data_IF_737238503311
#
_entry.id   IF_737238503311
#
_cell.length_a   1.000
_cell.length_b   1.000
_cell.length_c   1.000
_cell.angle_alpha   90.00
_cell.angle_beta   90.00
_cell.angle_gamma   90.00
#
_symmetry.space_group_name_H-M   'P 1'
#
loop_
_entity.id
_entity.type
_entity.pdbx_description
1 polymer ?
#
# COMPACT_ATOMS: atom_id res chain seq x y z
N UNK A 1 3.82 15.87 -30.00
CA UNK A 1 3.71 14.07 -29.61
C UNK A 1 4.72 13.28 -28.69
N UNK A 2 5.51 14.29 -27.55
CA UNK A 2 5.53 13.17 -27.02
C UNK A 2 4.62 12.98 -25.99
N UNK A 3 3.56 14.53 -25.62
CA UNK A 3 2.70 14.54 -24.65
C UNK A 3 1.46 13.28 -24.97
N UNK A 4 1.58 13.09 -26.39
CA UNK A 4 0.29 11.83 -26.93
C UNK A 4 0.88 10.59 -26.73
N UNK A 5 2.04 10.63 -26.80
CA UNK A 5 3.05 9.16 -26.32
C UNK A 5 2.89 9.22 -24.95
N UNK A 6 3.23 10.10 -24.15
CA UNK A 6 3.01 10.18 -22.19
C UNK A 6 1.43 9.24 -22.36
N UNK A 7 0.87 9.80 -22.63
CA UNK A 7 -0.46 9.98 -21.86
C UNK A 7 -1.27 8.54 -22.65
N UNK A 8 -0.85 8.13 -24.06
CA UNK A 8 -0.88 6.97 -24.12
C UNK A 8 -0.48 5.46 -23.29
N UNK A 9 0.78 6.26 -22.81
CA UNK A 9 1.41 5.34 -21.74
C UNK A 9 0.73 5.14 -20.80
N UNK A 10 0.60 6.04 -19.82
CA UNK A 10 -0.21 6.15 -18.67
C UNK A 10 -2.08 5.10 -18.79
N UNK A 11 -2.56 5.46 -20.06
CA UNK A 11 -3.94 4.54 -19.76
C UNK A 11 -3.16 3.17 -19.64
N UNK A 12 -2.56 2.71 -21.06
CA UNK A 12 -1.78 1.68 -21.19
C UNK A 12 -1.66 0.95 -19.82
N UNK A 13 -0.52 1.84 -19.01
CA UNK A 13 -0.27 0.87 -17.85
C UNK A 13 -1.16 1.20 -16.31
N UNK A 14 -2.32 1.74 -16.37
CA UNK A 14 -3.34 1.76 -15.64
C UNK A 14 -3.93 0.55 -15.97
N UNK A 15 -4.40 0.38 -17.53
CA UNK A 15 -5.51 -1.13 -17.62
C UNK A 15 -4.26 -1.76 -17.57
N UNK A 16 -2.95 -1.92 -17.88
CA UNK A 16 -2.28 -3.82 -17.47
C UNK A 16 -2.10 -3.76 -15.90
N UNK A 17 -2.01 -2.62 -14.97
CA UNK A 17 -2.75 -2.94 -13.62
C UNK A 17 -3.62 -3.49 -13.25
N UNK A 18 -4.80 -3.28 -14.08
CA UNK A 18 -6.14 -3.13 -13.63
C UNK A 18 -6.50 -4.41 -14.20
N UNK A 19 -6.56 -4.77 -15.04
CA UNK A 19 -6.59 -6.69 -15.21
C UNK A 19 -5.67 -7.68 -14.46
N UNK A 20 -4.34 -7.27 -14.33
CA UNK A 20 -3.73 -7.62 -13.24
C UNK A 20 -4.06 -8.09 -11.45
N UNK A 21 -4.76 -7.02 -11.29
CA UNK A 21 -5.62 -6.71 -9.89
C UNK A 21 -6.38 -7.44 -10.12
N UNK A 22 -7.28 -7.36 -11.20
CA UNK A 22 -8.58 -8.22 -10.90
C UNK A 22 -8.54 -9.36 -10.85
N UNK A 23 -7.72 -10.10 -11.61
CA UNK A 23 -7.03 -11.51 -11.44
C UNK A 23 -6.77 -11.79 -9.78
N UNK A 24 -6.04 -11.07 -9.53
CA UNK A 24 -5.46 -11.18 -8.09
C UNK A 24 -6.82 -11.10 -7.16
N UNK A 25 -7.61 -10.77 -7.04
CA UNK A 25 -8.91 -9.79 -6.46
C UNK A 25 -9.93 -10.79 -6.52
N UNK A 26 -9.95 -11.45 -7.86
CA UNK A 26 -11.04 -12.64 -8.36
C UNK A 26 -11.19 -13.95 -8.17
N UNK A 27 -9.68 -14.44 -8.13
CA UNK A 27 -9.55 -15.48 -7.98
C UNK A 27 -8.28 -16.12 -6.96
N UNK A 28 -7.08 -15.05 -6.89
CA UNK A 28 -6.15 -15.60 -5.76
C UNK A 28 -6.07 -15.04 -4.27
N UNK A 29 -6.56 -13.63 -3.82
CA UNK A 29 -6.70 -13.38 -2.59
C UNK A 29 -8.10 -13.18 -2.64
N UNK A 30 -8.80 -13.90 -1.70
CA UNK A 30 -9.88 -14.40 -1.25
C UNK A 30 -11.39 -14.06 -2.44
N UNK A 31 -10.77 -14.70 -3.42
CA UNK A 31 -11.79 -14.46 -4.86
C UNK A 31 -12.53 -15.82 -4.52
N UNK A 32 -13.65 -14.98 -5.23
CA UNK A 32 -14.76 -15.78 -5.40
C UNK A 32 -15.10 -16.23 -6.20
N UNK A 33 -14.07 -16.80 -7.23
CA UNK A 33 -13.85 -17.29 -8.13
C UNK A 33 -13.44 -19.26 -7.63
N UNK A 34 -12.17 -19.10 -7.20
CA UNK A 34 -11.68 -19.93 -6.06
C UNK A 34 -12.78 -20.33 -5.38
N UNK A 35 -13.39 -19.48 -4.61
CA UNK A 35 -14.04 -19.93 -2.98
C UNK A 35 -15.47 -21.16 -4.24
N UNK A 36 -15.98 -19.99 -5.14
CA UNK A 36 -17.03 -21.57 -5.81
C UNK A 36 -16.75 -22.31 -6.52
N UNK A 37 -15.28 -22.43 -6.95
CA UNK A 37 -14.32 -23.47 -7.53
C UNK A 37 -14.64 -24.44 -5.97
N UNK A 38 -13.98 -24.57 -5.16
CA UNK A 38 -13.35 -25.27 -4.38
C UNK A 38 -15.04 -25.63 -3.78
N UNK A 39 -16.18 -25.11 -3.49
CA UNK A 39 -17.44 -25.42 -3.04
C UNK A 39 -17.98 -26.44 -4.38
N UNK A 40 -17.76 -26.57 -5.24
CA UNK A 40 -18.03 -27.29 -6.52
C UNK A 40 -17.99 -28.73 -6.20
N UNK A 41 -16.36 -28.66 -5.44
CA UNK A 41 -15.87 -29.91 -4.54
C UNK A 41 -15.77 -30.20 -3.23
N UNK A 42 -16.79 -29.64 -2.76
CA UNK A 42 -17.24 -29.45 -1.51
C UNK A 42 -15.48 -29.27 -0.32
N UNK A 43 -14.35 -29.04 -0.96
CA UNK A 43 -13.01 -28.93 -0.38
C UNK A 43 -13.00 -27.45 0.66
N UNK A 44 -12.61 -27.66 1.61
CA UNK A 44 -11.98 -26.28 2.75
C UNK A 44 -11.43 -25.73 1.81
N UNK A 45 -11.82 -24.14 1.73
CA UNK A 45 -11.15 -23.35 1.53
C UNK A 45 -9.70 -22.47 1.86
N UNK A 46 -9.76 -22.90 3.37
CA UNK A 46 -8.84 -21.83 4.46
C UNK A 46 -7.62 -22.70 3.57
N UNK A 47 -6.92 -24.01 3.71
CA UNK A 47 -5.42 -23.91 3.09
C UNK A 47 -5.42 -23.65 1.87
N UNK A 48 -6.01 -22.89 0.78
CA UNK A 48 -5.96 -22.88 -0.91
C UNK A 48 -5.59 -21.44 -0.83
N UNK A 49 -6.42 -20.99 0.39
CA UNK A 49 -6.56 -19.42 0.33
C UNK A 49 -4.98 -18.64 0.78
N UNK A 50 -4.97 -19.43 1.83
CA UNK A 50 -3.74 -18.92 2.74
C UNK A 50 -2.16 -19.15 1.90
N UNK A 51 -2.44 -20.17 1.50
CA UNK A 51 -1.28 -20.39 0.16
C UNK A 51 -0.99 -19.56 -0.64
N UNK A 52 -2.08 -19.39 -1.20
CA UNK A 52 -2.00 -17.94 -2.15
C UNK A 52 -1.97 -16.71 -2.21
N UNK A 53 -2.48 -16.73 -0.38
CA UNK A 53 -1.62 -14.85 0.34
C UNK A 53 -0.06 -15.22 0.31
N UNK A 54 -0.14 -15.98 1.01
CA UNK A 54 1.59 -16.00 1.64
C UNK A 54 2.47 -15.63 0.34
N UNK A 55 1.85 -16.81 -0.77
CA UNK A 55 3.09 -16.94 -2.36
C UNK A 55 3.01 -15.46 -2.66
N UNK A 56 1.84 -14.88 -2.75
CA UNK A 56 1.46 -13.49 -3.25
C UNK A 56 2.31 -12.71 -2.71
N UNK A 57 2.26 -12.55 -1.01
CA UNK A 57 3.42 -11.89 0.03
C UNK A 57 4.82 -11.57 -0.26
N UNK A 58 5.43 -13.17 -0.87
CA UNK A 58 6.70 -13.47 -1.08
C UNK A 58 6.95 -12.59 -2.62
N UNK A 59 6.17 -12.88 -3.05
CA UNK A 59 6.15 -12.30 -4.74
C UNK A 59 6.33 -10.88 -4.68
N UNK A 60 5.70 -10.05 -3.74
CA UNK A 60 5.50 -8.67 -3.26
C UNK A 60 7.03 -8.07 -3.22
N UNK A 61 7.36 -9.06 -1.92
CA UNK A 61 8.13 -8.60 -0.84
C UNK A 61 9.63 -8.98 -1.61
N UNK A 62 9.76 -9.77 -2.36
CA UNK A 62 11.20 -9.99 -3.13
C UNK A 62 11.81 -9.43 -4.73
N UNK A 63 10.38 -9.07 -5.17
CA UNK A 63 10.00 -8.75 -6.64
C UNK A 63 11.87 -7.58 -6.71
N UNK A 64 11.89 -6.65 -5.90
CA UNK A 64 13.07 -5.48 -5.87
C UNK A 64 14.80 -6.10 -5.85
N UNK A 65 14.58 -7.35 -5.57
CA UNK A 65 16.02 -7.88 -6.05
C UNK A 65 16.19 -8.33 -7.39
N UNK A 66 15.43 -8.68 -8.27
CA UNK A 66 15.40 -8.65 -9.46
C UNK A 66 15.26 -7.62 -10.45
N UNK A 67 14.02 -6.25 -9.81
CA UNK A 67 13.72 -5.42 -10.63
C UNK A 67 14.68 -4.06 -10.58
N UNK A 68 15.50 -3.87 -11.49
CA UNK A 68 16.60 -2.86 -11.19
C UNK A 68 16.09 -1.38 -12.38
N UNK A 69 15.58 -2.04 -13.17
CA UNK A 69 15.18 -1.25 -14.85
C UNK A 69 13.78 -1.20 -14.94
N UNK A 70 13.47 -0.31 -15.67
CA UNK A 70 11.89 -0.49 -16.21
C UNK A 70 11.93 -1.52 -17.58
N UNK A 71 12.90 -1.96 -17.81
CA UNK A 71 12.94 -3.07 -19.06
C UNK A 71 12.58 -4.02 -18.41
N UNK A 72 13.52 -4.72 -17.35
CA UNK A 72 13.02 -6.03 -15.98
C UNK A 72 11.80 -5.74 -15.37
N UNK A 73 11.18 -4.80 -15.23
CA UNK A 73 10.10 -4.78 -15.17
C UNK A 73 8.87 -4.97 -15.46
N UNK A 74 9.46 -4.61 -16.93
CA UNK A 74 8.09 -5.03 -18.13
C UNK A 74 8.30 -6.17 -18.38
N UNK A 75 9.56 -6.85 -18.60
CA UNK A 75 9.69 -8.64 -18.67
C UNK A 75 8.99 -9.02 -17.25
N UNK A 76 9.53 -9.32 -15.74
CA UNK A 76 8.67 -9.20 -14.63
C UNK A 76 7.41 -9.63 -14.84
N UNK A 77 6.47 -7.99 -15.31
CA UNK A 77 4.96 -7.87 -15.11
C UNK A 77 4.72 -9.52 -16.36
N UNK A 78 5.38 -9.17 -17.76
CA UNK A 78 4.64 -10.01 -18.87
C UNK A 78 5.28 -11.77 -18.65
N UNK A 79 5.63 -12.24 -17.68
CA UNK A 79 6.10 -13.31 -17.35
C UNK A 79 5.48 -13.63 -16.21
N UNK A 80 5.13 -13.20 -15.12
CA UNK A 80 4.27 -13.48 -14.15
C UNK A 80 2.83 -13.50 -14.33
N UNK A 81 2.56 -12.22 -15.52
CA UNK A 81 1.05 -12.39 -16.31
C UNK A 81 0.95 -13.80 -16.95
N UNK A 82 1.68 -14.35 -17.47
CA UNK A 82 1.93 -15.33 -18.68
C UNK A 82 2.14 -16.58 -18.01
N UNK A 83 2.75 -16.61 -16.61
CA UNK A 83 2.58 -17.56 -15.88
C UNK A 83 1.54 -17.80 -14.97
N UNK A 84 0.93 -17.00 -14.42
CA UNK A 84 -0.80 -16.76 -14.03
C UNK A 84 -1.43 -17.12 -14.32
N UNK A 85 -1.76 -17.01 -15.75
CA UNK A 85 -2.67 -17.46 -17.41
C UNK A 85 -2.17 -18.82 -17.32
N UNK A 86 -1.11 -19.49 -17.31
CA UNK A 86 -0.83 -20.96 -17.72
C UNK A 86 -1.55 -21.44 -15.84
N UNK A 87 -0.87 -21.01 -14.99
CA UNK A 87 -0.94 -22.06 -13.99
C UNK A 87 -2.69 -22.33 -13.48
N UNK A 88 -3.41 -20.82 -14.20
CA UNK A 88 -5.11 -21.07 -13.69
C UNK A 88 -5.41 -22.23 -14.42
N UNK A 89 -4.95 -22.31 -15.90
CA UNK A 89 -5.91 -23.91 -16.76
C UNK A 89 -5.74 -24.70 -16.09
N UNK A 90 -4.79 -25.82 -14.66
CA UNK A 90 -5.34 -26.97 -14.01
C UNK A 90 -6.93 -26.94 -13.10
N UNK A 91 -7.37 -25.64 -13.05
CA UNK A 91 -8.50 -25.03 -12.27
C UNK A 91 -9.61 -25.51 -13.32
N UNK A 92 -9.58 -25.85 -14.74
CA UNK A 92 -11.08 -26.39 -15.56
C UNK A 92 -10.94 -27.96 -15.33
N UNK A 93 -10.02 -28.27 -14.90
CA UNK A 93 -10.29 -30.04 -14.08
C UNK A 93 -10.05 -30.44 -12.69
N UNK A 94 -10.70 -31.63 -12.20
CA UNK A 94 -11.00 -31.97 -11.04
C UNK A 94 -9.33 -31.80 -10.63
N UNK A 95 -10.20 -31.43 -9.02
CA UNK A 95 -8.96 -31.12 -8.38
C UNK A 95 -7.75 -31.85 -8.32
N UNK A 96 -6.68 -31.49 -8.22
CA UNK A 96 -4.82 -32.22 -8.37
C UNK A 96 -3.84 -31.05 -7.64
N UNK A 97 -2.78 -31.85 -7.76
CA UNK A 97 -1.89 -31.03 -6.22
C UNK A 97 -1.43 -29.99 -7.33
N UNK A 98 -1.34 -30.03 -8.79
CA UNK A 98 -1.50 -28.80 -9.52
C UNK A 98 -2.07 -27.55 -9.15
N UNK A 99 -3.43 -27.64 -8.60
CA UNK A 99 -3.97 -26.45 -7.87
C UNK A 99 -3.29 -25.86 -6.99
N UNK A 100 -2.73 -26.52 -5.82
CA UNK A 100 -1.52 -26.22 -5.17
C UNK A 100 -0.29 -25.07 -5.99
N UNK A 101 0.10 -26.17 -6.51
CA UNK A 101 1.58 -25.48 -7.16
C UNK A 101 0.90 -24.50 -7.92
N UNK A 102 -0.42 -24.40 -8.99
CA UNK A 102 -0.56 -23.20 -9.78
C UNK A 102 -0.54 -21.96 -8.50
N UNK A 103 -1.25 -22.27 -7.54
CA UNK A 103 -1.95 -20.85 -6.17
C UNK A 103 -0.49 -20.16 -5.88
N UNK A 104 0.35 -21.20 -5.81
CA UNK A 104 2.09 -20.95 -5.25
C UNK A 104 2.63 -20.34 -6.60
N UNK A 105 2.85 -20.70 -7.26
CA UNK A 105 3.75 -20.02 -9.27
C UNK A 105 2.94 -18.79 -9.30
N UNK A 106 1.92 -19.40 -9.36
CA UNK A 106 0.58 -17.70 -9.68
C UNK A 106 0.99 -16.87 -8.56
N UNK A 107 0.44 -17.18 -7.18
CA UNK A 107 0.37 -16.18 -6.32
C UNK A 107 1.96 -15.20 -6.34
N UNK A 108 3.12 -16.51 -6.43
CA UNK A 108 4.46 -15.52 -6.19
C UNK A 108 4.61 -14.58 -7.94
N UNK A 109 4.25 -15.16 -9.24
CA UNK A 109 4.59 -14.13 -10.10
C UNK A 109 3.29 -13.35 -10.43
N UNK A 110 2.20 -13.57 -9.55
CA UNK A 110 1.83 -12.30 -9.94
C UNK A 110 2.05 -10.52 -8.96
N UNK A 111 2.35 -11.41 -7.19
CA UNK A 111 3.46 -10.42 -6.54
C UNK A 111 4.29 -9.88 -7.11
N UNK A 112 4.97 -10.65 -8.13
CA UNK A 112 6.06 -9.89 -8.25
C UNK A 112 5.98 -8.93 -9.94
N UNK A 113 4.62 -9.14 -10.12
CA UNK A 113 4.37 -8.36 -11.59
C UNK A 113 3.66 -6.79 -10.64
N UNK A 114 2.67 -7.06 -9.80
CA UNK A 114 2.18 -5.93 -8.96
C UNK A 114 3.36 -4.91 -8.91
N UNK A 115 4.20 -5.33 -7.48
CA UNK A 115 5.45 -4.70 -7.53
C UNK A 115 5.95 -3.83 -8.68
N UNK A 116 6.46 -4.94 -9.18
CA UNK A 116 6.91 -4.29 -10.73
C UNK A 116 6.47 -3.19 -11.33
N UNK A 117 5.14 -2.80 -10.73
CA UNK A 117 4.21 -2.21 -11.69
C UNK A 117 4.72 -0.45 -11.02
N UNK A 118 5.14 -0.70 -10.03
CA UNK A 118 5.85 0.96 -9.40
C UNK A 118 6.68 1.84 -10.42
N UNK A 119 7.70 0.96 -10.99
CA UNK A 119 8.40 1.73 -12.24
C UNK A 119 7.18 2.57 -13.40
N UNK A 120 6.48 1.97 -13.58
CA UNK A 120 5.93 2.47 -14.54
C UNK A 120 4.66 3.28 -14.18
N UNK A 121 4.38 3.19 -12.64
CA UNK A 121 3.93 4.61 -12.27
C UNK A 121 4.66 5.54 -12.22
N UNK A 122 6.09 5.70 -11.54
CA UNK A 122 7.26 6.25 -11.70
C UNK A 122 7.25 7.27 -13.23
N UNK A 123 7.19 6.33 -14.31
CA UNK A 123 8.03 6.42 -15.11
C UNK A 123 6.66 7.23 -16.23
N UNK A 124 5.16 7.04 -16.20
CA UNK A 124 4.15 7.48 -17.07
C UNK A 124 3.60 8.54 -16.60
N UNK A 125 3.60 8.63 -14.77
CA UNK A 125 2.69 9.89 -14.48
C UNK A 125 3.23 10.56 -13.82
N UNK A 126 3.32 11.84 -13.96
CA UNK A 126 3.44 13.03 -13.65
C UNK A 126 3.13 12.82 -12.23
N UNK A 127 3.87 13.91 -10.90
CA UNK A 127 3.60 13.41 -9.50
C UNK A 127 2.30 14.33 -9.32
N UNK A 128 1.95 15.63 -9.58
CA UNK A 128 0.56 16.07 -9.67
C UNK A 128 -0.71 15.17 -9.62
N UNK A 129 -0.25 13.91 -10.64
CA UNK A 129 -1.27 13.10 -11.51
C UNK A 129 -1.44 11.66 -10.89
N UNK A 130 -0.61 11.59 -9.72
CA UNK A 130 0.04 10.04 -9.36
C UNK A 130 -0.93 9.33 -8.32
N UNK A 131 -1.96 10.53 -7.43
CA UNK A 131 -3.01 10.00 -6.50
C UNK A 131 -4.29 9.69 -7.80
N UNK A 132 -4.54 10.03 -8.67
CA UNK A 132 -5.37 10.30 -9.51
C UNK A 132 -5.24 8.64 -10.34
N UNK A 133 -4.24 8.44 -10.81
CA UNK A 133 -3.59 7.13 -11.52
C UNK A 133 -3.92 6.05 -10.80
N UNK A 134 -3.33 6.44 -8.70
CA UNK A 134 -3.44 4.90 -7.71
C UNK A 134 -5.02 4.83 -8.01
N UNK A 135 -6.03 5.98 -7.52
CA UNK A 135 -7.24 6.03 -7.72
C UNK A 135 -7.84 5.23 -9.01
N UNK A 136 -7.84 5.61 -10.06
CA UNK A 136 -7.87 4.78 -11.23
C UNK A 136 -7.39 3.59 -11.97
N UNK A 137 -6.38 3.24 -11.28
CA UNK A 137 -6.06 1.55 -11.12
C UNK A 137 -7.51 0.76 -10.15
N UNK A 138 -7.40 1.55 -8.39
CA UNK A 138 -7.83 0.55 -7.67
C UNK A 138 -9.83 0.66 -8.39
N UNK A 139 -10.18 1.64 -8.99
CA UNK A 139 -11.93 1.95 -9.34
C UNK A 139 -11.66 0.88 -10.20
N UNK A 140 -11.31 0.76 -11.45
CA UNK A 140 -11.11 -0.04 -12.64
C UNK A 140 -10.74 -1.70 -11.99
N UNK A 141 -9.65 -2.15 -11.53
CA UNK A 141 -9.96 -3.26 -10.78
C UNK A 141 -10.73 -3.74 -10.21
N UNK A 142 -11.51 -2.85 -8.95
CA UNK A 142 -12.79 -3.56 -8.56
C UNK A 142 -14.37 -3.78 -9.10
N UNK A 143 -14.19 -2.55 -10.29
CA UNK A 143 -15.45 -2.71 -11.23
C UNK A 143 -14.72 -4.11 -11.58
N UNK A 144 -13.83 -4.65 -12.82
CA UNK A 144 -13.59 -5.62 -13.43
C UNK A 144 -13.73 -6.88 -12.14
N UNK A 145 -13.04 -6.80 -11.24
CA UNK A 145 -13.59 -7.78 -9.93
C UNK A 145 -14.96 -8.14 -9.94
N UNK A 146 -15.62 -7.17 -9.51
CA UNK A 146 -17.24 -7.47 -9.21
C UNK A 146 -17.96 -7.97 -9.96
N UNK A 147 -17.38 -7.30 -11.41
CA UNK A 147 -18.36 -8.35 -12.65
C UNK A 147 -18.05 -9.39 -12.84
N UNK A 148 -16.72 -9.81 -12.53
CA UNK A 148 -15.89 -11.26 -12.44
C UNK A 148 -17.10 -12.71 -11.30
N UNK A 149 -16.82 -11.46 -10.07
CA UNK A 149 -16.96 -12.04 -8.82
C UNK A 149 -18.94 -12.44 -9.26
N UNK A 150 -19.42 -11.70 -9.71
CA UNK A 150 -21.42 -12.16 -9.96
C UNK A 150 -20.88 -13.18 -10.42
N UNK A 151 -20.90 -13.16 -12.07
CA UNK A 151 -20.90 -14.08 -13.02
C UNK A 151 -20.20 -15.15 -12.55
N UNK A 152 -19.31 -15.36 -11.80
CA UNK A 152 -18.72 -16.35 -11.21
C UNK A 152 -19.86 -17.05 -10.38
N UNK A 153 -20.18 -16.32 -9.45
CA UNK A 153 -20.97 -17.00 -8.10
C UNK A 153 -22.71 -17.53 -8.96
N UNK A 154 -23.38 -16.35 -9.49
CA UNK A 154 -24.33 -16.84 -10.16
C UNK A 154 -24.34 -17.43 -11.03
N UNK A 155 -23.67 -17.55 -12.13
CA UNK A 155 -23.94 -18.10 -13.74
C UNK A 155 -23.14 -19.71 -13.90
N UNK A 156 -21.70 -19.28 -13.40
CA UNK A 156 -20.54 -20.84 -13.20
C UNK A 156 -19.05 -20.09 -12.91
N UNK A 157 -18.61 -21.17 -12.28
CA UNK A 157 -17.36 -20.67 -11.57
C UNK A 157 -16.57 -20.40 -12.49
N UNK A 158 -16.38 -21.30 -13.70
CA UNK A 158 -15.61 -21.73 -14.53
C UNK A 158 -16.03 -20.67 -15.62
N UNK A 159 -17.42 -19.69 -15.75
CA UNK A 159 -17.26 -18.55 -16.30
C UNK A 159 -16.45 -17.39 -15.80
N UNK A 160 -16.25 -17.73 -14.65
CA UNK A 160 -15.24 -16.32 -13.71
C UNK A 160 -14.24 -16.89 -14.23
N UNK A 161 -13.49 -18.44 -14.00
CA UNK A 161 -12.23 -18.70 -14.75
C UNK A 161 -11.58 -18.26 -16.20
N UNK A 162 -12.50 -18.26 -16.96
CA UNK A 162 -12.36 -17.94 -18.45
C UNK A 162 -12.50 -16.62 -18.24
N UNK A 163 -12.80 -15.51 -17.56
CA UNK A 163 -12.82 -13.84 -17.77
C UNK A 163 -12.20 -13.70 -16.76
N UNK A 164 -11.19 -14.25 -15.83
CA UNK A 164 -10.18 -13.60 -15.16
C UNK A 164 -8.76 -14.35 -16.29
N UNK A 165 -8.69 -15.50 -17.04
CA UNK A 165 -7.96 -15.67 -18.12
C UNK A 165 -8.07 -14.55 -19.10
N UNK A 166 -9.32 -14.10 -19.77
CA UNK A 166 -8.89 -13.13 -20.57
C UNK A 166 -8.57 -11.97 -20.09
N UNK A 167 -9.18 -11.50 -18.84
CA UNK A 167 -8.69 -10.39 -18.39
C UNK A 167 -7.22 -10.54 -18.06
N UNK A 168 -6.06 -11.35 -17.83
CA UNK A 168 -4.63 -11.68 -17.76
C UNK A 168 -4.24 -11.42 -19.80
N UNK A 169 -4.59 -12.21 -19.95
CA UNK A 169 -4.72 -12.15 -21.99
C UNK A 169 -4.40 -10.23 -22.37
N UNK A 170 -5.50 -9.63 -21.70
CA UNK A 170 -5.42 -8.03 -22.19
C UNK A 170 -4.19 -7.26 -21.37
N UNK A 171 -4.27 -7.97 -20.21
CA UNK A 171 -3.24 -6.85 -19.70
C UNK A 171 -1.68 -7.67 -20.14
N UNK A 172 -1.56 -8.83 -19.89
CA UNK A 172 -0.11 -8.93 -21.32
C UNK A 172 -0.11 -8.31 -22.25
N UNK A 173 -1.08 -7.86 -22.98
CA UNK A 173 -1.52 -7.45 -24.04
C UNK A 173 -1.18 -5.67 -23.78
N UNK A 174 -1.20 -5.11 -23.02
CA UNK A 174 -1.57 -3.93 -22.59
C UNK A 174 0.18 -3.33 -22.29
N UNK A 175 0.44 -4.31 -21.12
CA UNK A 175 1.83 -4.26 -20.84
C UNK A 175 2.69 -4.78 -22.06
N UNK A 176 2.62 -5.20 -22.90
CA UNK A 176 3.66 -5.29 -24.15
C UNK A 176 3.71 -3.91 -24.88
N UNK A 177 2.60 -3.50 -25.09
CA UNK A 177 2.48 -2.39 -25.58
C UNK A 177 2.88 -0.96 -24.69
N UNK A 178 3.68 -1.55 -23.56
CA UNK A 178 4.21 0.16 -22.88
C UNK A 178 6.07 0.39 -23.74
N UNK A 179 5.79 1.90 -23.74
CA UNK A 179 6.79 2.11 -24.59
C UNK A 179 7.81 2.24 -23.49
N UNK A 180 8.81 1.38 -23.25
CA UNK A 180 10.14 0.94 -22.46
C UNK A 180 11.68 1.38 -23.54
N UNK A 181 12.22 2.64 -22.91
CA UNK A 181 13.14 2.95 -23.45
C UNK A 181 14.62 2.31 -22.91
N UNK A 182 15.32 2.34 -23.58
CA UNK A 182 17.07 1.46 -22.92
C UNK A 182 17.95 2.62 -22.07
N UNK A 183 17.29 4.18 -21.70
CA UNK A 183 18.28 4.93 -21.19
C UNK A 183 17.61 5.70 -20.03
N UNK A 184 16.54 4.67 -19.78
CA UNK A 184 15.59 5.82 -18.73
C UNK A 184 16.23 5.22 -17.24
N UNK A 185 17.83 5.42 -16.97
CA UNK A 185 18.08 5.44 -15.73
C UNK A 185 16.96 6.65 -14.87
N UNK A 186 16.73 6.14 -13.98
CA UNK A 186 15.99 6.84 -13.12
C UNK A 186 16.71 7.37 -12.23
N UNK A 187 16.82 8.75 -11.72
CA UNK A 187 17.87 9.47 -10.70
C UNK A 187 16.96 9.69 -9.58
N UNK A 188 17.37 9.04 -8.66
CA UNK A 188 16.73 8.89 -7.53
C UNK A 188 17.87 10.46 -6.22
N UNK A 189 17.44 11.06 -5.76
CA UNK A 189 18.73 11.22 -4.82
C UNK A 189 19.22 10.91 -3.87
N UNK A 190 20.23 10.45 -3.47
CA UNK A 190 21.10 9.51 -2.37
C UNK A 190 21.01 9.90 -1.53
N UNK A 191 19.72 9.20 -0.37
CA UNK A 191 19.64 9.21 0.81
C UNK A 191 19.23 8.05 1.22
N UNK A 192 19.97 6.69 1.42
CA UNK A 192 19.62 5.53 1.62
C UNK A 192 18.87 5.33 3.02
N UNK A 193 19.20 5.28 4.29
CA UNK A 193 19.00 5.33 5.14
C UNK A 193 17.95 6.12 5.73
N UNK A 194 17.28 6.76 5.15
CA UNK A 194 16.81 7.40 6.35
C UNK A 194 15.11 7.50 5.09
N UNK A 195 15.03 7.03 3.92
CA UNK A 195 14.33 6.22 3.00
C UNK A 195 13.71 5.00 3.80
N UNK A 196 14.40 4.28 4.11
CA UNK A 196 14.01 2.70 5.07
C UNK A 196 13.25 3.01 6.04
N UNK A 197 14.05 3.73 6.73
CA UNK A 197 12.82 3.97 8.29
C UNK A 197 11.71 4.49 7.64
N UNK A 198 11.77 5.54 6.57
CA UNK A 198 10.49 6.32 5.85
C UNK A 198 9.15 4.88 5.85
N UNK A 199 9.94 4.04 4.88
CA UNK A 199 9.49 3.00 4.17
C UNK A 199 8.75 1.81 5.60
N UNK A 200 9.45 1.54 6.17
CA UNK A 200 9.51 0.68 7.35
C UNK A 200 8.26 1.78 7.96
N UNK A 201 8.01 2.63 8.41
CA UNK A 201 7.22 2.67 9.17
C UNK A 201 5.83 3.16 8.78
N UNK A 202 5.91 3.24 7.05
CA UNK A 202 4.60 3.29 6.39
C UNK A 202 4.09 1.81 6.23
N UNK A 203 5.48 0.74 6.11
CA UNK A 203 4.78 -0.37 6.27
C UNK A 203 4.09 -0.66 7.36
N UNK A 204 4.23 -0.76 8.69
CA UNK A 204 3.71 -0.67 10.16
C UNK A 204 2.52 -0.23 10.04
N UNK A 205 2.12 1.09 9.84
CA UNK A 205 1.56 2.07 9.06
C UNK A 205 0.39 1.41 8.20
N UNK A 206 0.47 1.33 7.24
CA UNK A 206 -0.21 0.07 6.05
C UNK A 206 -0.88 -1.27 7.10
N UNK A 207 0.06 -2.10 7.81
CA UNK A 207 -0.32 -3.61 8.49
C UNK A 207 -1.13 -3.19 9.76
N UNK A 208 -0.48 -2.29 10.27
CA UNK A 208 -2.05 -2.02 11.21
C UNK A 208 -3.28 -1.61 11.12
N UNK A 209 -3.31 -0.49 9.82
CA UNK A 209 -4.46 -0.42 9.52
C UNK A 209 -5.34 -1.55 9.05
N UNK A 210 -4.81 -2.56 7.72
CA UNK A 210 -5.14 -3.65 7.30
C UNK A 210 -5.37 -4.70 7.98
N UNK A 211 -4.71 -4.64 9.26
CA UNK A 211 -5.54 -5.79 10.22
C UNK A 211 -7.03 -6.00 10.46
N UNK A 212 -7.46 -4.70 10.73
CA UNK A 212 -8.73 -4.61 10.70
C UNK A 212 -10.05 -5.28 9.12
N UNK A 213 -8.97 -4.95 7.88
CA UNK A 213 -9.70 -5.93 6.55
C UNK A 213 -9.45 -7.40 7.31
N UNK A 214 -8.58 -7.93 7.36
CA UNK A 214 -8.05 -9.24 7.85
C UNK A 214 -9.36 -10.11 8.89
N UNK A 215 -9.85 -9.31 10.07
CA UNK A 215 -11.13 -9.56 10.63
C UNK A 215 -12.00 -9.04 10.63
N UNK A 216 -12.39 -8.19 9.01
CA UNK A 216 -13.84 -8.23 8.72
C UNK A 216 -14.00 -9.47 7.79
N UNK A 217 -13.37 -10.59 7.62
CA UNK A 217 -13.69 -11.64 6.73
C UNK A 217 -14.13 -12.57 7.61
N UNK A 218 -13.47 -12.78 8.96
CA UNK A 218 -13.73 -13.60 9.95
C UNK A 218 -14.60 -13.46 10.68
N UNK A 219 -15.15 -12.08 11.41
CA UNK A 219 -15.92 -11.66 12.19
C UNK A 219 -17.43 -10.85 11.46
N UNK A 220 -17.09 -9.74 10.19
CA UNK A 220 -18.44 -9.11 9.74
C UNK A 220 -19.19 -9.91 8.82
N UNK A 221 -18.09 -10.43 7.55
CA UNK A 221 -18.38 -11.42 7.09
C UNK A 221 -19.87 -12.46 6.98
N UNK A 222 -18.95 -12.98 8.00
CA UNK A 222 -20.14 -14.54 8.28
C UNK A 222 -21.76 -14.58 8.78
N UNK A 223 -21.30 -13.07 9.90
CA UNK A 223 -22.20 -12.27 10.92
C UNK A 223 -23.84 -12.62 9.55
N UNK A 224 -23.19 -12.04 7.99
CA UNK A 224 -24.55 -11.46 7.09
C UNK A 224 -24.27 -12.99 5.72
N UNK A 225 -23.90 -13.87 5.68
CA UNK A 225 -23.52 -14.63 5.23
C UNK A 225 -24.95 -15.29 4.57
N UNK A 226 -26.20 -15.00 5.17
CA UNK A 226 -27.46 -15.30 4.74
C UNK A 226 -27.74 -14.61 3.41
N UNK A 227 -27.12 -13.51 3.75
CA UNK A 227 -27.76 -12.13 2.37
C UNK A 227 -26.28 -12.15 0.95
N UNK A 228 -26.45 -13.64 0.78
CA UNK A 228 -25.14 -13.96 -0.45
C UNK A 228 -25.09 -12.91 -1.87
N UNK A 229 -26.29 -12.42 -2.54
CA UNK A 229 -26.69 -12.32 -3.28
C UNK A 229 -26.27 -10.76 -3.31
N UNK A 230 -26.53 -10.39 -2.05
CA UNK A 230 -25.60 -8.57 -1.70
C UNK A 230 -24.73 -8.13 -1.43
N UNK A 231 -24.29 -9.83 -0.73
CA UNK A 231 -22.55 -9.73 -0.33
C UNK A 231 -21.76 -9.98 -1.41
N UNK A 232 -22.41 -10.38 -2.40
CA UNK A 232 -21.10 -10.53 -3.33
C UNK A 232 -21.00 -9.69 -4.30
N UNK A 233 -21.41 -8.59 -4.53
CA UNK A 233 -21.39 -7.72 -5.40
C UNK A 233 -21.46 -5.98 -4.35
N UNK A 234 -22.34 -5.84 -3.68
CA UNK A 234 -22.50 -4.49 -2.92
C UNK A 234 -21.50 -3.93 -2.11
N UNK A 235 -20.35 -5.16 -1.51
CA UNK A 235 -19.34 -4.57 -0.53
C UNK A 235 -18.60 -4.05 -1.39
N UNK A 236 -18.21 -3.88 -2.65
CA UNK A 236 -17.34 -2.91 -3.37
C UNK A 236 -17.65 -1.91 -3.80
N UNK A 237 -19.21 -1.35 -3.80
CA UNK A 237 -19.58 -0.33 -4.22
C UNK A 237 -19.23 1.00 -3.14
N UNK A 238 -19.30 0.80 -2.24
CA UNK A 238 -18.62 2.31 -1.01
C UNK A 238 -17.10 2.25 -1.01
N UNK A 239 -16.93 1.11 -1.58
CA UNK A 239 -15.10 1.17 -1.67
C UNK A 239 -14.56 2.30 -3.05
N UNK A 240 -15.84 1.74 -4.07
CA UNK A 240 -15.43 2.57 -5.23
C UNK A 240 -15.69 3.94 -5.18
N UNK A 241 -16.83 3.80 -4.40
CA UNK A 241 -17.70 5.13 -4.36
C UNK A 241 -16.58 6.31 -3.51
N UNK A 242 -16.06 5.73 -2.49
CA UNK A 242 -15.31 6.65 -1.75
C UNK A 242 -14.19 7.08 -2.55
N UNK A 243 -13.08 6.14 -3.91
CA UNK A 243 -12.14 6.55 -4.45
C UNK A 243 -12.62 7.39 -5.04
N UNK A 244 -13.60 7.48 -5.65
CA UNK A 244 -14.10 8.39 -6.59
C UNK A 244 -14.51 9.90 -5.87
N UNK A 245 -15.22 9.58 -5.25
CA UNK A 245 -15.11 11.34 -4.32
C UNK A 245 -13.57 11.57 -4.08
N UNK A 246 -12.86 10.67 -3.60
CA UNK A 246 -11.33 11.36 -3.34
C UNK A 246 -10.08 11.75 -4.47
N UNK A 247 -10.69 11.13 -5.71
CA UNK A 247 -9.78 11.57 -6.77
C UNK A 247 -10.28 12.84 -6.91
N UNK A 248 -11.30 12.98 -6.73
CA UNK A 248 -11.45 14.45 -7.31
C UNK A 248 -11.55 15.60 -6.34
N UNK A 249 -11.33 15.36 -5.22
CA UNK A 249 -10.74 16.31 -3.72
C UNK A 249 -9.88 17.25 -4.23
N UNK A 250 -10.12 18.81 -3.76
CA UNK A 250 -8.73 19.26 -3.98
C UNK A 250 -7.80 19.50 -3.21
N UNK A 251 -6.85 19.68 -3.40
CA UNK A 251 -5.28 19.19 -2.88
C UNK A 251 -5.15 19.68 -1.22
N UNK A 252 -5.35 20.56 -1.22
CA UNK A 252 -6.13 21.20 -0.03
C UNK A 252 -6.49 20.44 1.35
N UNK A 253 -7.48 19.42 1.37
CA UNK A 253 -8.46 18.99 2.14
C UNK A 253 -7.61 17.29 1.92
N UNK A 254 -6.87 16.98 1.33
CA UNK A 254 -6.20 15.78 0.57
C UNK A 254 -5.72 14.42 2.13
N UNK A 255 -4.26 15.23 2.81
CA UNK A 255 -3.70 14.10 3.76
C UNK A 255 -4.91 13.45 5.41
N UNK A 256 -4.49 15.29 5.93
CA UNK A 256 -5.08 14.55 7.72
C UNK A 256 -6.28 14.71 7.75
N UNK A 257 -7.25 15.67 6.79
CA UNK A 257 -8.36 15.32 7.11
C UNK A 257 -9.13 13.88 6.25
N UNK A 258 -8.55 13.46 5.10
CA UNK A 258 -9.02 12.01 4.73
C UNK A 258 -8.75 11.15 5.84
N UNK A 259 -7.74 11.13 5.94
CA UNK A 259 -7.00 10.06 7.72
C UNK A 259 -8.52 9.94 8.59
N UNK A 260 -8.99 11.14 9.27
CA UNK A 260 -10.04 11.46 10.54
C UNK A 260 -11.14 11.28 9.97
N UNK A 261 -11.74 11.38 8.46
CA UNK A 261 -12.86 10.65 7.87
C UNK A 261 -13.19 9.37 7.75
N UNK A 262 -12.05 8.73 7.59
CA UNK A 262 -11.78 7.38 7.26
C UNK A 262 -12.36 6.88 8.79
N UNK A 263 -11.45 7.57 10.07
CA UNK A 263 -11.26 6.59 10.97
C UNK A 263 -12.37 7.11 11.60
N UNK A 264 -13.51 8.19 11.89
CA UNK A 264 -14.69 8.58 11.90
C UNK A 264 -15.86 7.46 11.53
N UNK A 265 -15.27 6.90 9.84
CA UNK A 265 -16.14 6.01 9.43
C UNK A 265 -15.81 4.80 10.09
N UNK A 266 -15.20 4.08 10.03
CA UNK A 266 -14.90 3.22 10.56
C UNK A 266 -15.09 2.68 12.26
N UNK A 267 -14.87 4.04 12.80
CA UNK A 267 -15.95 3.74 14.36
C UNK A 267 -17.21 3.62 13.81
N UNK A 268 -17.93 4.36 13.23
CA UNK A 268 -19.03 4.07 13.31
C UNK A 268 -19.84 2.84 12.68
N UNK A 269 -18.79 2.29 11.37
CA UNK A 269 -19.52 1.00 11.01
C UNK A 269 -19.45 -0.19 12.32
N UNK A 270 -18.11 -0.25 13.03
CA UNK A 270 -18.42 -1.09 14.06
C UNK A 270 -19.18 -0.75 15.52
N UNK A 271 -19.62 0.69 15.39
CA UNK A 271 -20.30 0.65 16.31
C UNK A 271 -22.03 0.22 15.92
N UNK A 272 -22.04 0.63 14.57
CA UNK A 272 -23.27 -0.13 13.71
C UNK A 272 -23.57 -1.28 13.88
N UNK A 273 -22.64 -2.25 13.66
CA UNK A 273 -22.27 -3.72 13.90
C UNK A 273 -22.48 -4.45 15.40
N UNK A 274 -21.96 -3.48 15.95
CA UNK A 274 -22.84 -3.89 17.41
C UNK A 274 -24.13 -3.59 18.00
N UNK A 275 -24.75 -2.55 17.82
CA UNK A 275 -26.15 -2.32 18.05
C UNK A 275 -27.03 -2.53 17.20
N UNK A 276 -26.72 -2.89 16.01
CA UNK A 276 -27.94 -3.31 14.74
C UNK A 276 -28.22 -4.46 14.53
N UNK A 277 -29.02 -4.95 14.28
CA UNK A 277 -29.60 -6.95 14.45
C UNK A 277 -28.58 -7.17 12.79
N UNK A 278 -29.13 -8.39 12.25
CA UNK A 278 -28.64 -9.01 10.78
C UNK A 278 -29.36 -8.77 9.77
N UNK A 279 -30.00 -7.33 9.74
CA UNK A 279 -31.24 -7.22 8.24
C UNK A 279 -30.73 -6.78 7.10
N UNK A 280 -30.95 -6.89 6.34
CA UNK A 280 -30.46 -6.56 4.57
C UNK A 280 -30.18 -5.06 4.89
N UNK A 281 -30.95 -3.73 6.01
CA UNK A 281 -30.63 -2.49 5.68
C UNK A 281 -29.14 -2.13 7.16
N UNK A 282 -28.96 -3.16 7.95
CA UNK A 282 -27.77 -3.30 8.82
C UNK A 282 -27.07 -3.68 8.11
N UNK A 283 -26.71 -4.30 7.47
CA UNK A 283 -25.59 -4.62 6.25
C UNK A 283 -25.00 -3.84 5.45
N UNK A 284 -26.09 -2.92 4.98
CA UNK A 284 -25.79 -1.91 4.06
C UNK A 284 -24.93 -0.60 4.95
N UNK A 285 -25.79 -0.52 6.49
CA UNK A 285 -24.87 1.07 6.85
C UNK A 285 -23.57 0.26 7.43
N UNK A 286 -23.71 -1.35 7.75
CA UNK A 286 -22.06 -1.21 8.85
C UNK A 286 -21.20 -1.31 7.08
N UNK A 287 -21.89 -2.00 5.86
CA UNK A 287 -20.80 -2.40 5.26
C UNK A 287 -20.50 -0.64 4.25
N UNK A 288 -21.61 -0.10 4.15
CA UNK A 288 -21.20 1.37 3.25
C UNK A 288 -19.82 1.85 4.62
N UNK A 289 -20.31 2.25 5.84
CA UNK A 289 -19.32 2.64 6.54
C UNK A 289 -17.84 2.09 6.60
N UNK A 290 -17.82 0.93 6.51
CA UNK A 290 -16.51 0.49 6.34
C UNK A 290 -15.64 0.17 5.05
N UNK A 291 -16.32 -0.28 4.26
CA UNK A 291 -15.88 -0.47 2.99
C UNK A 291 -15.26 0.97 2.20
N UNK A 292 -16.11 1.84 2.56
CA UNK A 292 -15.70 3.48 2.36
C UNK A 292 -14.88 3.78 3.32
N UNK A 293 -14.57 3.38 4.45
CA UNK A 293 -13.47 4.13 5.14
C UNK A 293 -12.11 3.35 4.70
N UNK A 294 -12.44 1.72 4.31
CA UNK A 294 -11.20 1.45 3.94
C UNK A 294 -10.40 1.66 2.17
N UNK A 295 -11.58 2.28 1.42
CA UNK A 295 -11.08 2.90 0.33
C UNK A 295 -10.41 4.52 0.46
N UNK A 296 -10.75 4.96 1.72
CA UNK A 296 -10.31 6.50 2.44
C UNK A 296 -8.88 5.85 2.52
N UNK A 297 -8.90 5.31 3.27
CA UNK A 297 -7.31 4.82 4.25
C UNK A 297 -6.57 4.10 2.77
N UNK A 298 -7.47 3.36 1.63
CA UNK A 298 -5.96 3.01 0.91
C UNK A 298 -5.78 3.60 -0.34
N UNK A 299 -6.43 4.81 -0.64
CA UNK A 299 -5.66 5.66 -1.47
C UNK A 299 -4.72 6.84 -0.73
N UNK A 300 -5.05 7.24 0.32
CA UNK A 300 -4.54 7.60 1.76
C UNK A 300 -3.15 6.90 1.37
N UNK A 301 -2.54 5.79 1.65
CA UNK A 301 -1.32 5.00 2.09
C UNK A 301 -0.64 4.95 0.53
N UNK A 302 -1.75 4.40 -0.73
CA UNK A 302 -1.09 4.54 -1.96
C UNK A 302 -0.62 6.22 -2.43
N UNK A 303 -1.09 7.15 -1.61
CA UNK A 303 -0.81 8.22 -1.72
C UNK A 303 0.39 8.46 -2.03
N UNK A 304 1.17 8.33 -0.43
CA UNK A 304 2.05 7.90 0.19
C UNK A 304 3.60 7.36 -0.05
N UNK A 305 3.19 6.01 -1.10
CA UNK A 305 4.00 5.50 -1.16
C UNK A 305 4.44 5.73 -3.12
N UNK A 306 3.06 6.79 -3.40
CA UNK A 306 3.51 7.15 -5.33
C UNK A 306 4.66 8.54 -4.74
N UNK A 307 4.70 9.03 -3.66
CA UNK A 307 5.37 10.34 -2.99
C UNK A 307 6.94 9.75 -3.37
N UNK A 308 6.98 8.68 -2.49
CA UNK A 308 7.85 8.12 -2.27
C UNK A 308 8.90 8.02 -3.20
N UNK A 309 7.89 7.39 -4.12
CA UNK A 309 8.83 6.99 -5.76
C UNK A 309 9.49 7.88 -6.34
N UNK A 310 9.58 8.93 -5.91
CA UNK A 310 10.76 10.43 -6.40
C UNK A 310 12.04 10.05 -6.05
N UNK A 311 12.22 9.19 -4.65
CA UNK A 311 13.12 9.49 -3.40
C UNK A 311 14.13 8.19 -3.35
N UNK A 312 13.72 7.04 -4.79
CA UNK A 312 14.28 5.83 -4.59
C UNK A 312 14.46 5.76 -6.25
N UNK A 313 15.59 4.93 -6.70
CA UNK A 313 16.31 4.09 -7.79
C UNK A 313 15.59 2.95 -8.19
N UNK A 314 15.05 2.13 -7.27
CA UNK A 314 13.90 1.16 -7.20
C UNK A 314 12.80 1.14 -6.88
N UNK A 315 11.70 1.80 -8.05
CA UNK A 315 10.18 1.97 -7.46
C UNK A 315 9.57 -0.05 -7.13
N UNK A 316 9.92 -0.35 -7.72
CA UNK A 316 9.50 -2.14 -6.90
C UNK A 316 9.86 -2.03 -5.42
N UNK A 317 10.83 -2.05 -4.81
CA UNK A 317 11.49 -1.82 -3.55
C UNK A 317 10.15 -1.27 -2.56
N UNK A 318 9.92 0.25 -3.35
CA UNK A 318 8.94 0.79 -2.41
C UNK A 318 7.80 0.00 -2.45
N UNK A 319 7.21 0.06 -3.66
CA UNK A 319 5.60 -0.46 -4.29
C UNK A 319 5.06 -1.66 -3.40
N UNK A 320 6.71 -2.70 -3.66
CA UNK A 320 6.82 -4.51 -3.26
C UNK A 320 6.31 -4.36 -1.75
N UNK A 321 7.28 -3.42 -1.04
CA UNK A 321 7.24 -3.81 0.42
C UNK A 321 5.97 -2.93 1.14
N UNK A 322 5.53 -1.71 0.39
CA UNK A 322 4.38 -1.20 0.79
C UNK A 322 2.85 -2.08 0.62
N UNK A 323 2.57 -2.66 -0.26
CA UNK A 323 1.96 -3.42 -0.58
C UNK A 323 2.25 -4.98 0.21
N UNK A 324 3.20 -5.19 0.07
CA UNK A 324 3.39 -6.73 1.13
C UNK A 324 2.70 -6.45 2.63
N UNK A 325 2.97 -5.23 3.08
CA UNK A 325 2.70 -4.62 4.57
C UNK A 325 0.95 -4.79 4.37
N UNK A 326 0.61 -4.74 3.29
CA UNK A 326 -1.00 -4.36 3.12
C UNK A 326 -1.27 -6.08 3.25
N UNK A 327 -1.00 -6.94 2.90
CA UNK A 327 -1.21 -7.93 2.93
C UNK A 327 -0.95 -9.06 4.14
N UNK A 328 0.29 -8.46 4.90
CA UNK A 328 0.74 -9.04 6.29
C UNK A 328 -0.36 -8.81 7.28
N UNK A 329 -0.63 -7.33 6.87
CA UNK A 329 -2.07 -6.59 7.65
C UNK A 329 -3.27 -7.62 7.36
N UNK A 330 -3.70 -7.82 6.59
CA UNK A 330 -5.02 -8.76 5.94
C UNK A 330 -4.49 -9.87 6.85
N UNK A 331 -3.55 -10.69 6.46
CA UNK A 331 -3.26 -12.15 6.83
C UNK A 331 -3.17 -12.28 8.50
N UNK A 332 -2.56 -11.33 9.08
CA UNK A 332 -2.54 -11.21 10.74
C UNK A 332 -3.76 -11.10 11.16
N UNK A 333 -4.91 -10.24 10.67
CA UNK A 333 -6.27 -10.02 11.00
C UNK A 333 -7.03 -11.25 10.67
N UNK A 334 -7.03 -11.99 9.34
CA UNK A 334 -7.67 -12.90 9.46
C UNK A 334 -6.72 -14.19 10.38
N UNK A 335 -5.95 -14.62 10.61
CA UNK A 335 -5.34 -14.82 11.52
C UNK A 335 -5.77 -15.05 13.09
N UNK A 336 -5.86 -14.13 13.55
CA UNK A 336 -6.30 -13.03 14.77
C UNK A 336 -7.87 -14.02 14.77
N UNK A 337 -8.84 -13.61 13.85
CA UNK A 337 -10.10 -14.06 13.77
C UNK A 337 -10.24 -15.00 13.91
N UNK A 338 -9.64 -16.11 12.94
CA UNK A 338 -9.72 -17.43 13.02
C UNK A 338 -9.46 -18.14 14.50
N UNK A 339 -8.42 -17.73 15.39
CA UNK A 339 -7.58 -17.73 16.13
C UNK A 339 -9.35 -17.48 17.53
N UNK A 340 -10.08 -16.49 17.50
CA UNK A 340 -10.79 -16.08 17.66
C UNK A 340 -11.80 -16.99 18.18
N UNK A 341 -12.75 -17.09 16.59
CA UNK A 341 -13.48 -18.43 16.44
C UNK A 341 -12.93 -19.96 16.90
N UNK A 342 -12.01 -20.05 16.80
CA UNK A 342 -11.72 -21.23 17.06
C UNK A 342 -11.48 -21.84 18.77
N UNK A 343 -12.04 -20.36 19.19
CA UNK A 343 -12.10 -20.91 20.95
C UNK A 343 -13.32 -21.14 21.68
N UNK A 344 -14.68 -21.74 20.67
CA UNK A 344 -15.80 -21.92 21.19
C UNK A 344 -16.15 -20.64 21.88
N UNK A 345 -16.14 -19.37 21.96
CA UNK A 345 -16.44 -18.33 22.90
C UNK A 345 -18.31 -17.95 22.12
N UNK A 346 -18.74 -17.10 22.84
CA UNK A 346 -19.92 -16.25 22.46
C UNK A 346 -19.33 -15.91 21.38
N UNK A 347 -20.34 -15.57 20.21
CA UNK A 347 -20.20 -14.49 18.99
C UNK A 347 -19.71 -13.51 19.67
N UNK A 348 -20.81 -12.60 20.59
CA UNK A 348 -20.50 -11.27 21.33
C UNK A 348 -19.17 -11.02 21.43
N UNK A 349 -18.74 -12.26 22.53
CA UNK A 349 -16.99 -12.00 22.70
C UNK A 349 -16.42 -12.29 21.66
N UNK A 350 -16.27 -12.71 20.57
CA UNK A 350 -15.18 -12.51 19.37
C UNK A 350 -15.48 -11.23 18.79
N UNK A 351 -16.67 -10.64 19.00
CA UNK A 351 -17.19 -9.11 18.18
C UNK A 351 -16.08 -7.82 19.24
N UNK A 352 -16.48 -8.54 20.54
CA UNK A 352 -15.41 -7.42 21.15
C UNK A 352 -14.13 -7.52 21.43
N UNK A 353 -13.61 -8.37 21.32
CA UNK A 353 -11.84 -8.90 20.82
C UNK A 353 -11.58 -8.19 19.48
N UNK A 354 -12.34 -8.45 18.42
CA UNK A 354 -12.12 -7.30 16.90
C UNK A 354 -12.04 -5.93 17.00
N UNK A 355 -13.32 -5.36 18.05
CA UNK A 355 -13.85 -4.40 18.79
C UNK A 355 -12.17 -3.89 19.30
N UNK A 356 -12.08 -4.20 20.37
CA UNK A 356 -10.45 -4.19 20.63
C UNK A 356 -9.37 -4.00 19.55
N UNK A 357 -9.04 -4.74 19.06
CA UNK A 357 -8.17 -4.45 18.28
C UNK A 357 -8.14 -3.29 16.91
N UNK A 358 -9.54 -3.17 16.49
CA UNK A 358 -10.01 -1.81 16.46
C UNK A 358 -9.44 -0.63 16.99
N UNK A 359 -10.04 -0.56 18.13
CA UNK A 359 -9.62 0.72 19.12
C UNK A 359 -8.71 0.96 19.35
N UNK A 360 -7.50 -0.05 19.35
CA UNK A 360 -6.36 0.15 19.68
C UNK A 360 -5.34 0.82 18.31
N UNK A 361 -6.22 -0.13 17.07
CA UNK A 361 -5.10 0.32 15.77
C UNK A 361 -5.69 2.38 15.57
N UNK A 362 -6.96 2.48 15.63
CA UNK A 362 -7.34 4.10 15.88
C UNK A 362 -6.62 4.65 16.96
N UNK A 363 -6.37 4.68 17.98
CA UNK A 363 -5.20 5.25 18.77
C UNK A 363 -4.28 5.29 18.37
N UNK A 364 -3.44 4.58 17.71
CA UNK A 364 -2.15 4.43 17.33
C UNK A 364 -1.97 5.03 15.58
N UNK A 365 -2.83 4.94 15.03
CA UNK A 365 -2.74 5.98 13.63
C UNK A 365 -2.95 7.50 13.28
N UNK A 366 -3.33 7.79 14.53
CA UNK A 366 -2.60 9.82 14.35
C UNK A 366 -1.14 9.33 14.65
N UNK A 367 -0.92 8.70 15.83
CA UNK A 367 0.64 8.83 16.39
C UNK A 367 1.42 8.48 15.42
N UNK A 368 1.53 7.09 14.27
CA UNK A 368 2.14 7.30 13.30
C UNK A 368 1.96 7.77 12.17
N UNK A 369 0.59 8.78 11.70
CA UNK A 369 0.61 9.31 11.18
C UNK A 369 1.28 11.05 11.15
N UNK A 370 1.60 10.97 12.30
CA UNK A 370 2.41 12.41 12.41
C UNK A 370 3.89 11.77 12.33
N UNK A 371 4.16 11.41 12.83
CA UNK A 371 5.75 10.66 12.78
C UNK A 371 6.00 10.62 10.99
N UNK A 372 5.25 10.13 10.15
CA UNK A 372 5.37 9.12 9.17
C UNK A 372 5.66 10.84 8.15
N UNK A 373 4.47 11.93 8.32
CA UNK A 373 4.11 13.46 7.47
C UNK A 373 5.67 13.80 8.07
N UNK A 374 5.84 14.17 9.17
CA UNK A 374 7.52 14.68 9.76
C UNK A 374 8.11 13.86 9.04
N UNK A 375 8.52 12.51 9.20
CA UNK A 375 10.05 12.08 8.18
C UNK A 375 9.96 12.37 6.50
N UNK A 376 8.21 12.17 5.99
CA UNK A 376 8.86 13.11 4.16
C UNK A 376 8.82 14.24 3.97
N UNK A 377 8.56 14.89 4.95
CA UNK A 377 8.62 16.48 5.00
C UNK A 377 10.37 16.51 5.14
N UNK A 378 10.80 15.95 6.51
CA UNK A 378 12.60 15.89 6.27
C UNK A 378 13.31 15.79 4.84
N UNK A 379 12.64 14.71 4.44
CA UNK A 379 13.03 13.95 3.27
C UNK A 379 13.06 15.09 1.98
N UNK A 380 12.38 15.28 1.77
CA UNK A 380 11.59 16.44 0.84
C UNK A 380 12.34 17.64 0.69
N UNK A 381 12.61 18.35 2.09
CA UNK A 381 13.12 19.34 2.75
C UNK A 381 14.91 19.09 2.00
N UNK A 382 15.09 18.07 2.57
CA UNK A 382 16.71 17.63 2.49
C UNK A 382 17.07 17.32 1.25
N UNK A 383 16.14 16.96 0.39
CA UNK A 383 16.59 16.81 -1.10
C UNK A 383 16.62 18.43 -1.76
N UNK A 384 15.69 18.98 -1.12
CA UNK A 384 15.57 20.53 -2.09
C UNK A 384 16.72 21.31 -1.61
N UNK A 385 17.34 21.47 -0.07
CA UNK A 385 18.21 22.32 0.30
C UNK A 385 19.78 21.44 -0.27
N UNK A 386 19.67 20.19 -0.59
CA UNK A 386 20.79 19.76 -0.96
C UNK A 386 21.28 20.46 -3.10
N UNK A 387 19.48 21.04 -3.43
CA UNK A 387 19.66 21.68 -4.71
C UNK A 387 20.09 23.12 -4.73
N UNK A 388 20.21 23.41 -3.73
CA UNK A 388 20.25 25.04 -3.51
C UNK A 388 21.41 25.39 -2.90
N UNK A 389 21.70 27.13 -3.96
CA UNK A 389 23.21 27.09 -3.38
C UNK A 389 23.82 27.79 -2.35
N UNK A 390 25.15 27.88 -2.18
CA UNK A 390 25.52 27.81 -0.47
C UNK A 390 24.77 29.03 0.17
N UNK A 391 24.73 30.11 -0.50
CA UNK A 391 24.21 31.11 0.05
C UNK A 391 22.33 31.03 0.36
N UNK A 392 21.91 30.67 0.03
CA UNK A 392 20.43 29.90 0.41
C UNK A 392 20.40 29.46 1.54
N UNK A 393 21.47 28.46 1.44
CA UNK A 393 21.58 27.40 2.97
C UNK A 393 22.68 28.07 4.03
N UNK A 394 23.18 28.81 3.70
CA UNK A 394 23.70 29.65 5.16
C UNK A 394 22.71 30.51 5.40
N UNK A 395 21.65 30.78 5.02
CA UNK A 395 20.76 32.10 5.47
C UNK A 395 19.50 31.65 5.91
N UNK A 396 19.45 30.31 5.71
CA UNK A 396 18.57 28.65 6.36
C UNK A 396 18.92 28.86 7.71
N UNK A 397 20.48 28.40 8.16
CA UNK A 397 20.92 28.37 9.09
C UNK A 397 20.74 29.41 10.12
N UNK A 398 20.79 30.73 9.49
CA UNK A 398 21.05 32.18 10.40
C UNK A 398 19.53 32.40 10.50
N UNK A 399 18.45 31.94 10.03
CA UNK A 399 17.02 32.00 10.21
C UNK A 399 16.54 31.77 11.52
N UNK A 400 16.56 30.79 11.50
CA UNK A 400 16.52 29.38 12.87
C UNK A 400 16.93 29.78 13.90
N UNK A 401 16.82 30.77 15.17
CA UNK A 401 18.05 31.13 16.45
C UNK A 401 17.81 29.91 16.87
N UNK A 402 18.79 28.92 17.30
CA UNK A 402 18.54 27.83 18.88
C UNK A 402 18.91 28.74 20.06
N UNK A 403 18.34 28.38 21.09
CA UNK A 403 17.87 28.51 22.87
C UNK A 403 19.05 28.93 22.77
N UNK A 404 20.07 27.77 22.97
CA UNK A 404 21.87 28.13 23.28
C UNK A 404 22.27 28.24 21.96
N UNK A 405 23.78 29.09 21.76
CA UNK A 405 24.93 28.86 20.96
C UNK A 405 25.15 27.45 20.83
N UNK A 406 25.50 27.06 19.02
CA UNK A 406 25.87 25.84 18.82
C UNK A 406 26.87 26.16 18.69
N UNK A 407 28.18 25.01 19.29
CA UNK A 407 29.57 24.78 19.62
C UNK A 407 29.82 24.42 17.96
N UNK A 408 31.53 25.16 17.58
CA UNK A 408 31.55 24.96 16.08
C UNK A 408 31.34 23.70 15.73
N UNK A 409 31.96 22.41 16.61
CA UNK A 409 31.70 21.15 16.14
C UNK A 409 30.16 20.26 16.23
N UNK A 410 29.37 21.42 16.87
CA UNK A 410 27.78 20.97 16.48
C UNK A 410 27.69 21.53 14.90
N UNK A 411 27.98 22.81 14.57
CA UNK A 411 27.73 23.47 13.76
C UNK A 411 28.21 22.44 12.46
N UNK A 412 29.29 21.81 12.24
CA UNK A 412 29.96 20.99 11.67
C UNK A 412 28.95 19.57 11.57
N UNK A 413 28.89 19.37 12.84
CA UNK A 413 27.48 17.91 12.48
C UNK A 413 26.11 18.61 12.20
N UNK A 414 25.51 20.02 12.44
CA UNK A 414 24.34 19.93 11.96
C UNK A 414 24.54 20.53 10.27
N UNK A 415 25.41 21.07 9.89
CA UNK A 415 25.94 20.75 8.22
C UNK A 415 25.49 19.64 7.82
N UNK A 416 26.47 18.77 8.42
CA UNK A 416 26.40 17.31 7.97
C UNK A 416 25.01 17.06 7.78
N UNK A 417 24.47 16.81 9.13
CA UNK A 417 22.75 16.71 9.13
C UNK A 417 22.07 16.97 7.94
N UNK A 418 21.92 18.42 7.69
CA UNK A 418 21.42 18.96 6.85
C UNK A 418 21.34 18.20 5.33
N UNK A 419 22.98 17.34 4.79
CA UNK A 419 23.36 17.32 3.60
C UNK A 419 22.74 15.61 3.70
N UNK A 420 22.06 15.28 4.41
CA UNK A 420 21.39 14.14 4.75
C UNK A 420 21.87 12.54 5.44
N UNK A 421 23.49 13.31 5.65
CA UNK A 421 24.02 12.12 5.62
C UNK A 421 23.75 11.17 6.90
N UNK A 422 24.32 9.97 6.65
CA UNK A 422 23.48 9.07 7.99
C UNK A 422 25.25 9.21 9.09
N UNK A 423 24.52 9.09 10.47
CA UNK A 423 25.78 9.52 11.39
C UNK A 423 26.92 8.55 11.41
N UNK A 424 26.68 7.18 10.60
CA UNK A 424 28.45 6.33 9.94
C UNK A 424 28.84 7.62 8.85
N UNK A 425 28.52 8.29 7.71
CA UNK A 425 28.83 8.83 6.86
C UNK A 425 29.72 10.06 7.64
N UNK A 426 28.99 11.17 8.51
CA UNK A 426 29.07 12.39 9.36
C UNK A 426 30.18 11.67 10.18
N UNK A 427 30.37 10.77 10.62
CA UNK A 427 31.41 10.27 12.11
C UNK A 427 33.01 9.78 10.48
N UNK A 428 32.72 9.24 9.43
CA UNK A 428 34.05 9.25 7.97
C UNK A 428 33.96 11.09 7.73
N UNK A 429 32.91 11.62 7.51
CA UNK A 429 33.44 12.76 6.62
C UNK A 429 34.34 13.59 8.27
N UNK A 430 33.69 13.60 9.21
CA UNK A 430 34.48 14.65 10.53
C UNK A 430 35.35 13.82 11.62
N UNK A 431 36.02 12.68 10.78
CA UNK A 431 37.23 11.96 11.69
C UNK A 431 36.30 11.71 12.86
N UNK A 432 35.38 11.34 13.46
CA UNK A 432 35.19 10.76 14.87
C UNK A 432 34.22 9.69 15.25
N UNK A 433 34.08 8.72 15.84
CA UNK A 433 33.04 8.09 16.52
C UNK A 433 31.52 8.33 16.24
N UNK A 434 30.84 7.23 15.70
CA UNK A 434 29.71 7.11 15.36
C UNK A 434 28.69 7.60 17.35
N UNK A 435 29.21 7.29 17.82
CA UNK A 435 28.86 7.34 19.20
C UNK A 435 28.95 8.48 19.51
N UNK A 436 29.92 9.79 18.86
CA UNK A 436 30.47 10.97 19.12
C UNK A 436 29.53 12.14 18.38
N UNK A 437 29.10 11.53 16.88
CA UNK A 437 28.07 12.30 16.23
C UNK A 437 26.34 12.16 17.17
N UNK A 438 26.24 10.72 17.67
CA UNK A 438 25.18 10.84 18.79
C UNK A 438 24.30 11.61 19.40
N UNK A 439 26.27 11.68 20.11
CA UNK A 439 26.54 12.92 21.30
C UNK A 439 26.11 14.16 21.04
N UNK A 440 26.51 15.03 19.63
CA UNK A 440 26.28 16.23 19.05
C UNK A 440 25.21 16.20 18.58
N UNK A 441 24.42 15.33 17.88
CA UNK A 441 23.00 15.23 17.74
C UNK A 441 22.18 15.40 18.56
N UNK A 442 22.46 14.70 19.54
CA UNK A 442 21.57 15.39 21.05
C UNK A 442 21.45 16.12 21.53
N UNK A 443 22.64 16.53 21.45
CA UNK A 443 23.10 18.08 21.86
C UNK A 443 22.21 18.81 21.38
N UNK A 444 22.28 18.72 19.77
CA UNK A 444 21.83 20.05 19.14
C UNK A 444 20.33 19.69 19.16
N UNK A 445 19.79 18.95 19.34
CA UNK A 445 18.27 18.84 19.69
C UNK A 445 17.77 19.41 20.64
N UNK A 446 18.49 19.04 21.58
CA UNK A 446 18.37 19.72 23.19
C UNK A 446 18.51 21.68 22.84
N UNK A 447 19.62 21.84 22.24
CA UNK A 447 19.34 23.43 21.78
C UNK A 447 17.91 23.90 20.85
N UNK A 448 17.64 23.11 20.12
CA UNK A 448 16.62 23.50 18.94
C UNK A 448 15.12 22.94 19.39
N UNK A 449 14.79 22.42 21.06
CA UNK A 449 14.22 21.63 21.71
C UNK A 449 13.18 21.27 20.66
N UNK A 450 14.02 20.18 20.02
CA UNK A 450 13.23 19.07 19.14
C UNK A 450 13.93 17.77 19.95
N UNK A 451 13.35 16.59 19.76
CA UNK A 451 13.29 15.20 20.04
C UNK A 451 13.81 14.60 19.04
N UNK A 452 13.88 14.54 17.81
CA UNK A 452 14.62 13.93 16.37
C UNK A 452 14.77 14.48 15.31
N UNK A 453 15.90 13.91 14.89
CA UNK A 453 16.92 14.44 13.51
C UNK A 453 15.60 15.23 12.67
N UNK A 454 14.12 14.57 12.34
CA UNK A 454 13.47 14.89 11.21
C UNK A 454 13.00 16.22 12.01
N UNK A 455 12.21 16.60 13.13
CA UNK A 455 12.05 17.49 13.26
C UNK A 455 12.77 19.07 13.73
N UNK A 456 14.13 18.45 14.21
CA UNK A 456 15.03 19.55 13.47
C UNK A 456 15.43 20.12 12.43
N UNK A 457 15.12 19.00 11.14
CA UNK A 457 15.25 19.60 10.22
C UNK A 457 13.95 20.03 9.72
N UNK A 458 12.62 19.74 9.86
CA UNK A 458 11.52 20.57 9.56
C UNK A 458 11.52 21.87 10.22
N UNK A 459 11.72 21.98 11.56
CA UNK A 459 11.54 23.14 12.24
C UNK A 459 12.80 24.27 11.39
N UNK A 460 13.83 23.95 10.95
CA UNK A 460 15.09 24.44 10.57
C UNK A 460 14.84 24.99 8.90
N UNK A 461 13.84 23.97 8.43
CA UNK A 461 13.75 24.57 7.20
C UNK A 461 12.39 25.08 6.82
N UNK A 462 11.27 24.88 7.19
CA UNK A 462 10.30 25.07 7.22
C UNK A 462 9.92 26.96 8.09
N UNK A 463 10.53 27.07 8.99
CA UNK A 463 10.59 28.29 9.83
C UNK A 463 9.22 28.35 10.35
N UNK A 464 8.29 27.66 10.23
CA UNK A 464 7.14 27.25 10.96
C UNK A 464 7.16 26.67 12.63
N UNK A 465 7.04 27.62 13.76
CA UNK A 465 6.96 26.51 14.85
C UNK A 465 6.03 26.10 14.86
N UNK A 466 5.71 24.33 15.17
CA UNK A 466 4.81 23.52 14.88
C UNK A 466 3.11 23.80 14.99
#
# INVERSE_FOLDING_TARGET
MNQFKAWNGRLQSILAFSFLAAYILSFLFEGQVLYSLLDVYHIEASSYIVVAIVAHFLGLFTCHLFTKTAKVARLVMLTGMAVSLFVTVPFFFAPSPLWNMGLIIGGYGSGCSLAAWGYFLKVFTPKSERLKTCADVLILSNIAMVVINVLAVNVSSFLGLILVMLGLSLGIMFTWGLPVNTEDKLTGATGDLGLFQTLLLLSSFIAVLTINSGLMYEVINPAFGDLTTLTSWYWSIPYIAALFVMRNLPARLKHSKMLYAGMAMIVGAFISFMLLGRSVLDYLVVDTLMLAACGVFDLFWWSILSEMLDYTDNPSHIFGVGLSANVLGVLSGGIIGMVATSTQRASAEITVMALTVVCITLVILPLLNRHLVLLLKSHAYLVAYDTMGETQQRAILCQTAALDPLTVREEEVLKEILTGKSNREIAATLCITENTVKTHARNIYSKYDVHSRAELISNLLTGEDL
#
